data_IF_196183626460
#
_entry.id   IF_196183626460
#
_cell.length_a   1.000
_cell.length_b   1.000
_cell.length_c   1.000
_cell.angle_alpha   90.00
_cell.angle_beta   90.00
_cell.angle_gamma   90.00
#
_symmetry.space_group_name_H-M   'P 1'
#
loop_
_entity.id
_entity.type
_entity.pdbx_description
1 polymer ?
#
# COMPACT_ATOMS: atom_id res chain seq x y z
N UNK A 1 14.11 -6.56 17.35
CA UNK A 1 14.61 -5.02 16.54
C UNK A 1 14.46 -4.08 17.04
N UNK A 2 15.46 -3.54 17.45
CA UNK A 2 15.72 -2.48 18.59
C UNK A 2 15.88 -1.11 17.22
N UNK A 3 16.44 -1.06 16.55
CA UNK A 3 16.94 -0.16 15.42
C UNK A 3 16.78 -0.75 14.06
N UNK A 4 16.85 0.60 13.19
CA UNK A 4 16.71 0.46 11.44
C UNK A 4 17.84 -0.05 11.43
N UNK A 5 17.74 -0.58 10.03
CA UNK A 5 19.05 -1.93 9.60
C UNK A 5 18.69 -3.75 10.58
N UNK A 6 17.95 -3.37 11.93
CA UNK A 6 18.40 -4.53 12.61
C UNK A 6 17.57 -6.00 11.27
N UNK A 7 16.77 -5.72 11.16
CA UNK A 7 15.74 -6.92 9.99
C UNK A 7 16.76 -7.25 8.94
N UNK A 8 17.85 -7.05 8.53
CA UNK A 8 18.99 -7.15 7.69
C UNK A 8 19.75 -8.58 8.34
N UNK A 9 19.38 -8.18 9.68
CA UNK A 9 20.75 -9.24 10.23
C UNK A 9 20.40 -10.37 10.37
N UNK A 10 18.63 -10.80 10.06
CA UNK A 10 17.89 -12.00 10.81
C UNK A 10 18.09 -12.83 9.46
N UNK A 11 18.29 -14.22 9.90
CA UNK A 11 17.77 -15.42 8.49
C UNK A 11 17.02 -15.08 8.20
N UNK A 12 16.93 -15.59 6.84
CA UNK A 12 15.80 -14.92 6.17
C UNK A 12 14.67 -15.84 5.78
N UNK A 13 15.07 -17.09 6.84
CA UNK A 13 13.77 -18.54 7.46
C UNK A 13 13.06 -17.67 8.66
N UNK A 14 13.70 -16.79 9.21
CA UNK A 14 13.13 -15.94 10.83
C UNK A 14 11.92 -15.18 10.25
N UNK A 15 12.35 -14.19 8.59
CA UNK A 15 10.93 -13.68 8.29
C UNK A 15 9.93 -13.60 8.42
N UNK A 16 9.19 -15.03 8.06
CA UNK A 16 7.98 -15.25 8.48
C UNK A 16 7.56 -15.24 9.84
N UNK A 17 8.54 -15.50 10.95
CA UNK A 17 7.97 -15.45 12.42
C UNK A 17 8.33 -13.90 12.54
N UNK A 18 8.95 -13.32 12.56
CA UNK A 18 8.96 -12.02 12.88
C UNK A 18 8.03 -11.15 12.26
N UNK A 19 7.19 -11.02 11.14
CA UNK A 19 5.98 -11.00 10.38
C UNK A 19 4.41 -11.41 11.25
N UNK A 20 4.97 -12.32 11.83
CA UNK A 20 3.66 -13.26 13.05
C UNK A 20 3.73 -12.57 14.37
N UNK A 21 4.92 -11.95 14.97
CA UNK A 21 5.21 -11.21 16.20
C UNK A 21 4.89 -9.56 15.85
N UNK A 22 5.35 -9.63 14.61
CA UNK A 22 5.07 -7.64 14.55
C UNK A 22 3.41 -7.82 14.03
N UNK A 23 2.27 -8.58 13.74
CA UNK A 23 0.93 -8.31 13.78
C UNK A 23 0.64 -8.39 14.99
N UNK A 24 0.92 -9.48 15.66
CA UNK A 24 0.06 -9.95 17.49
C UNK A 24 0.60 -8.72 17.84
N UNK A 25 1.58 -7.97 17.69
CA UNK A 25 2.37 -7.03 18.53
C UNK A 25 1.24 -5.45 17.99
N UNK A 26 0.98 -5.31 16.30
CA UNK A 26 -0.06 -4.21 16.20
C UNK A 26 -1.84 -4.59 16.76
N UNK A 27 -1.79 -5.94 16.88
CA UNK A 27 -3.09 -6.46 17.31
C UNK A 27 -3.39 -5.72 18.62
N UNK A 28 -2.41 -5.99 19.54
CA UNK A 28 -2.48 -5.95 20.94
C UNK A 28 -2.30 -4.56 21.22
N UNK A 29 -1.44 -3.78 20.40
CA UNK A 29 -1.30 -2.13 21.01
C UNK A 29 -2.19 -1.49 19.73
N UNK A 30 -3.15 -1.83 19.12
CA UNK A 30 -4.35 -1.14 18.28
C UNK A 30 -5.58 -1.31 19.23
N UNK A 31 -5.40 -2.78 19.64
CA UNK A 31 -6.83 -3.00 20.90
C UNK A 31 -6.63 -1.71 21.86
N UNK A 32 -5.73 -1.44 22.45
CA UNK A 32 -5.24 -0.27 23.32
C UNK A 32 -5.47 0.96 23.33
N UNK A 33 -4.92 1.21 22.50
CA UNK A 33 -4.53 2.66 21.53
C UNK A 33 -5.62 3.48 20.62
N UNK A 34 -6.59 2.47 20.09
CA UNK A 34 -7.33 2.90 18.71
C UNK A 34 -5.93 3.10 17.46
N UNK A 35 -6.32 2.89 16.68
CA UNK A 35 -5.71 2.98 15.15
C UNK A 35 -6.33 2.80 14.07
N UNK A 36 -5.01 2.73 12.98
CA UNK A 36 -5.54 1.74 11.73
C UNK A 36 -5.14 0.69 12.06
N UNK A 37 -6.12 -0.26 11.83
CA UNK A 37 -5.77 -2.10 12.03
C UNK A 37 -5.73 -2.51 11.20
N UNK A 38 -6.80 -3.02 10.20
CA UNK A 38 -6.64 -3.52 8.96
C UNK A 38 -6.05 -3.62 7.69
N UNK A 39 -5.20 -2.10 7.46
CA UNK A 39 -4.61 -1.62 6.77
C UNK A 39 -3.01 -1.91 7.25
N UNK A 40 -2.65 -1.80 8.22
CA UNK A 40 -1.48 -1.95 8.79
C UNK A 40 -1.25 -3.74 8.64
N UNK A 41 -1.95 -4.74 8.98
CA UNK A 41 -2.42 -5.85 8.96
C UNK A 41 -1.92 -6.66 7.52
N UNK A 42 -2.11 -6.09 6.74
CA UNK A 42 -2.51 -6.44 5.41
C UNK A 42 -1.08 -5.75 4.63
N UNK A 43 0.20 -5.23 5.17
CA UNK A 43 1.53 -4.49 4.78
C UNK A 43 2.24 -4.69 5.84
N UNK A 44 2.47 -6.47 6.41
CA UNK A 44 3.39 -6.12 7.27
C UNK A 44 4.83 -7.16 6.35
N UNK A 45 4.18 -8.02 5.80
CA UNK A 45 5.23 -8.81 4.52
C UNK A 45 6.27 -8.11 3.37
N UNK A 46 5.07 -7.19 3.06
CA UNK A 46 5.18 -6.03 2.09
C UNK A 46 6.83 -5.12 2.65
N UNK A 47 6.31 -5.03 4.13
CA UNK A 47 7.15 -3.48 5.06
C UNK A 47 8.33 -4.03 5.61
N UNK A 48 8.84 -5.65 5.95
CA UNK A 48 9.60 -6.47 6.19
C UNK A 48 10.59 -6.82 5.01
N UNK A 49 9.97 -7.04 4.09
CA UNK A 49 10.42 -7.41 2.87
C UNK A 49 11.39 -6.10 2.05
N UNK A 50 10.67 -4.51 2.37
CA UNK A 50 11.35 -3.84 2.04
C UNK A 50 12.34 -3.28 2.56
N UNK A 51 12.33 -3.32 4.09
CA UNK A 51 13.34 -2.98 5.11
C UNK A 51 14.82 -4.21 4.94
N UNK A 52 14.66 -5.05 4.23
CA UNK A 52 15.31 -6.35 4.15
C UNK A 52 16.17 -5.92 2.49
N UNK A 53 15.59 -5.48 2.56
CA UNK A 53 16.32 -5.00 0.69
C UNK A 53 16.86 -3.55 0.57
N UNK A 54 16.07 -2.38 1.72
CA UNK A 54 16.44 -1.43 0.68
C UNK A 54 17.33 -0.76 2.29
N UNK A 55 17.96 0.32 1.83
CA UNK A 55 19.07 1.20 3.04
C UNK A 55 18.51 2.49 3.43
N UNK A 56 17.87 2.45 4.21
CA UNK A 56 17.07 3.77 4.78
C UNK A 56 18.17 4.27 6.06
N UNK A 57 18.31 5.56 5.76
CA UNK A 57 17.56 6.38 5.45
C UNK A 57 17.88 6.82 3.79
N UNK A 58 19.24 6.61 3.78
CA UNK A 58 19.69 6.71 1.73
C UNK A 58 18.30 6.46 0.77
N UNK A 59 18.15 5.18 0.90
CA UNK A 59 16.76 4.48 0.33
C UNK A 59 15.29 5.60 0.78
N UNK A 60 14.51 5.59 0.03
CA UNK A 60 12.99 6.77 0.63
C UNK A 60 12.14 5.55 0.44
N UNK A 61 10.93 5.35 1.50
CA UNK A 61 9.54 4.78 1.21
C UNK A 61 8.72 6.00 1.83
N UNK A 62 8.06 6.17 0.73
CA UNK A 62 6.69 6.90 0.71
C UNK A 62 5.27 5.84 1.02
N UNK A 63 4.61 6.22 1.96
CA UNK A 63 3.07 5.79 1.82
C UNK A 63 1.97 6.76 1.69
N UNK A 64 1.37 6.17 0.39
CA UNK A 64 0.09 7.03 0.32
C UNK A 64 -0.85 7.33 1.61
N UNK A 65 -1.34 7.98 1.48
CA UNK A 65 -1.97 8.55 2.75
C UNK A 65 -1.41 8.21 3.85
N UNK A 66 -0.50 7.19 4.19
CA UNK A 66 0.29 7.30 5.25
C UNK A 66 -0.38 6.32 6.31
N UNK A 67 -1.08 6.12 6.65
CA UNK A 67 -2.04 5.10 7.44
C UNK A 67 -1.54 3.86 7.97
N UNK A 68 -0.73 3.01 6.74
CA UNK A 68 -0.24 1.72 6.56
C UNK A 68 1.23 1.42 7.16
N UNK A 69 1.96 2.73 8.19
CA UNK A 69 3.42 2.83 8.30
C UNK A 69 3.67 2.19 9.40
N UNK A 70 2.95 1.21 10.42
CA UNK A 70 3.03 1.18 11.59
C UNK A 70 4.26 0.23 11.90
N UNK A 71 4.01 -0.96 10.72
CA UNK A 71 5.37 -1.74 10.43
C UNK A 71 6.55 -1.58 10.68
N UNK A 72 6.41 0.11 9.47
CA UNK A 72 7.67 0.48 9.14
C UNK A 72 8.16 1.64 10.43
N UNK A 73 7.54 1.85 11.48
CA UNK A 73 7.67 2.61 13.20
C UNK A 73 8.48 1.67 13.61
N UNK A 74 7.76 -0.10 13.50
CA UNK A 74 8.39 -0.53 14.47
C UNK A 74 10.09 -1.12 13.99
N UNK A 75 10.25 -1.69 13.08
CA UNK A 75 11.11 -1.67 12.26
C UNK A 75 12.50 -0.78 12.28
N UNK A 76 12.09 0.70 12.71
CA UNK A 76 13.06 1.68 12.57
C UNK A 76 13.40 2.27 14.17
N UNK A 77 12.73 1.42 15.15
CA UNK A 77 12.90 1.63 16.41
C UNK A 77 12.16 2.04 17.44
N UNK A 78 10.67 2.32 16.62
CA UNK A 78 9.80 3.19 17.57
C UNK A 78 9.19 1.96 18.78
N UNK A 79 9.25 0.81 19.06
CA UNK A 79 8.48 0.15 19.38
C UNK A 79 7.64 0.73 20.82
N UNK A 80 8.79 1.54 21.66
CA UNK A 80 8.28 1.89 22.91
C UNK A 80 6.91 2.91 22.68
N UNK A 81 7.15 3.75 21.91
CA UNK A 81 5.85 4.83 21.18
C UNK A 81 4.69 4.40 20.94
N UNK A 82 4.50 3.00 20.50
CA UNK A 82 3.11 2.52 20.62
C UNK A 82 2.34 1.92 21.69
N UNK A 83 2.95 2.57 22.84
CA UNK A 83 2.32 2.61 24.06
C UNK A 83 1.56 3.78 24.23
N UNK A 84 1.78 4.70 23.39
CA UNK A 84 0.93 6.25 23.33
C UNK A 84 0.86 6.71 21.96
N UNK A 85 0.44 5.68 20.94
CA UNK A 85 0.09 6.07 19.88
C UNK A 85 -0.90 6.53 19.28
N UNK A 86 -1.04 8.01 18.37
CA UNK A 86 -2.51 8.51 18.31
C UNK A 86 -2.52 9.47 19.71
N UNK A 87 -1.86 9.04 20.34
CA UNK A 87 -2.30 10.32 21.37
C UNK A 87 -1.32 11.43 21.90
N UNK A 88 -1.75 12.42 22.48
CA UNK A 88 -0.89 13.63 22.46
C UNK A 88 0.50 13.65 22.74
N UNK A 89 1.05 14.13 22.42
CA UNK A 89 2.74 14.11 22.87
C UNK A 89 3.34 12.26 22.19
N UNK A 90 2.72 11.54 22.08
CA UNK A 90 3.04 10.23 21.29
C UNK A 90 3.25 10.23 20.20
N UNK A 91 3.42 8.55 19.98
CA UNK A 91 3.51 8.29 18.56
C UNK A 91 2.14 9.20 17.37
N UNK A 92 2.85 9.22 16.44
CA UNK A 92 2.15 9.70 15.11
C UNK A 92 1.20 8.81 14.54
N UNK A 93 -0.04 8.90 14.12
CA UNK A 93 -0.45 7.40 13.41
C UNK A 93 -0.07 7.23 12.13
N UNK A 94 0.70 8.37 11.41
CA UNK A 94 1.55 8.89 9.99
C UNK A 94 2.63 8.56 10.29
N UNK A 95 3.49 8.59 9.02
CA UNK A 95 4.87 8.88 8.93
C UNK A 95 5.10 10.27 9.27
N UNK A 96 6.44 10.45 9.94
CA UNK A 96 6.87 12.10 10.69
C UNK A 96 8.38 12.28 10.66
N UNK A 97 8.59 13.12 9.75
CA UNK A 97 10.53 13.31 9.92
C UNK A 97 10.64 14.13 10.87
N UNK A 98 9.59 14.15 12.34
CA UNK A 98 10.35 14.91 13.39
C UNK A 98 10.21 13.83 14.11
N UNK A 99 9.76 12.40 13.86
CA UNK A 99 10.08 11.28 14.85
C UNK A 99 11.65 10.37 14.24
N UNK A 100 11.57 10.34 12.85
CA UNK A 100 12.63 9.92 12.11
C UNK A 100 13.30 10.32 10.66
N UNK A 101 14.50 9.89 10.71
CA UNK A 101 15.22 10.12 9.32
C UNK A 101 14.68 9.35 8.39
N UNK A 102 13.75 8.17 8.90
CA UNK A 102 13.33 7.34 8.08
C UNK A 102 11.97 8.03 7.21
N UNK A 103 11.42 8.29 7.54
CA UNK A 103 10.29 8.79 7.81
C UNK A 103 10.18 9.74 6.54
N UNK A 104 9.93 9.75 5.56
CA UNK A 104 10.36 10.73 3.84
C UNK A 104 9.53 12.27 4.21
N UNK A 105 8.19 11.87 3.72
CA UNK A 105 7.36 12.76 4.27
C UNK A 105 6.24 12.49 4.94
N UNK A 106 5.10 13.99 5.17
CA UNK A 106 3.76 14.03 5.85
C UNK A 106 3.25 13.19 4.90
N UNK A 107 2.13 12.55 5.02
CA UNK A 107 0.95 12.72 4.27
C UNK A 107 -0.24 12.50 5.03
N UNK A 108 -1.58 12.24 4.43
CA UNK A 108 -2.74 12.07 4.70
C UNK A 108 -3.45 12.02 4.18
N UNK A 109 -3.65 12.75 2.86
CA UNK A 109 -4.29 12.67 1.73
C UNK A 109 -4.38 11.69 0.67
N UNK A 110 -4.83 10.75 0.03
CA UNK A 110 -5.05 9.60 -0.78
C UNK A 110 -4.44 10.11 -2.17
N UNK A 111 -3.37 9.77 -3.11
CA UNK A 111 -3.38 10.06 -4.81
C UNK A 111 -2.14 10.37 -4.70
N UNK A 112 -1.17 11.07 -3.37
CA UNK A 112 -0.16 12.23 -3.27
C UNK A 112 0.82 11.69 -3.53
N UNK A 113 1.10 10.17 -3.02
CA UNK A 113 3.01 9.84 -2.98
C UNK A 113 3.34 9.72 -3.74
N UNK A 114 2.87 9.15 -5.42
CA UNK A 114 3.75 9.39 -6.57
C UNK A 114 4.05 10.36 -7.03
N UNK A 115 3.42 11.79 -7.18
CA UNK A 115 3.66 12.64 -7.20
C UNK A 115 5.08 13.38 -6.16
N UNK A 116 4.58 12.85 -4.79
CA UNK A 116 6.03 13.34 -4.16
C UNK A 116 7.41 12.28 -4.75
N UNK A 117 6.60 10.98 -4.51
CA UNK A 117 8.11 10.08 -4.74
C UNK A 117 9.01 10.37 -6.15
N UNK A 118 8.42 11.24 -7.24
CA UNK A 118 8.76 11.66 -8.47
C UNK A 118 9.43 12.61 -8.08
N UNK A 119 8.93 13.52 -7.30
CA UNK A 119 10.05 14.78 -6.75
C UNK A 119 11.22 14.39 -6.25
N UNK A 120 11.23 13.69 -5.34
CA UNK A 120 12.28 13.21 -4.33
C UNK A 120 13.03 12.15 -5.25
N UNK A 121 12.82 11.60 -6.50
CA UNK A 121 13.67 11.08 -7.21
C UNK A 121 14.82 11.59 -8.25
N UNK A 122 13.47 12.30 -8.46
CA UNK A 122 14.47 13.86 -9.48
C UNK A 122 15.34 14.31 -8.57
N UNK A 123 14.95 14.84 -7.43
CA UNK A 123 15.95 15.69 -6.52
C UNK A 123 17.51 14.93 -6.51
N UNK A 124 17.50 13.34 -5.89
CA UNK A 124 18.17 12.51 -5.68
C UNK A 124 19.12 12.60 -7.63
N UNK A 125 18.48 12.37 -8.50
CA UNK A 125 19.18 11.94 -9.89
C UNK A 125 19.69 13.88 -10.03
N UNK A 126 19.33 14.74 -9.63
CA UNK A 126 20.05 15.68 -10.14
C UNK A 126 21.15 16.56 -8.88
N UNK A 127 21.14 15.67 -7.79
CA UNK A 127 22.29 15.97 -6.47
C UNK A 127 23.04 14.94 -7.23
N UNK A 128 22.77 13.79 -7.67
CA UNK A 128 23.66 12.35 -7.89
C UNK A 128 24.03 11.74 -6.80
N UNK A 129 22.70 11.48 -6.14
CA UNK A 129 22.61 11.02 -4.83
C UNK A 129 22.37 9.56 -5.09
N UNK A 130 22.76 8.70 -4.45
CA UNK A 130 22.43 7.14 -4.47
C UNK A 130 20.88 6.69 -3.71
N UNK A 131 20.59 5.70 -4.00
CA UNK A 131 19.39 5.19 -3.76
C UNK A 131 17.83 5.24 -4.39
N UNK A 132 17.27 4.63 -4.10
CA UNK A 132 16.12 3.96 -4.78
C UNK A 132 14.78 4.86 -3.78
N UNK A 133 13.64 5.10 -4.53
CA UNK A 133 12.55 5.85 -3.57
C UNK A 133 11.10 5.29 -4.47
N UNK A 134 10.70 4.63 -3.00
CA UNK A 134 9.58 3.46 -2.68
C UNK A 134 8.17 4.03 -2.91
N UNK A 135 7.38 3.95 -3.41
CA UNK A 135 5.79 4.68 -3.34
C UNK A 135 4.76 3.62 -3.27
N UNK A 136 4.41 2.98 -1.97
CA UNK A 136 3.58 2.71 -1.72
C UNK A 136 1.92 3.61 -1.87
N UNK A 137 1.07 2.75 -2.94
CA UNK A 137 -0.45 3.19 -2.65
C UNK A 137 -1.03 1.94 -2.90
N UNK A 138 -2.20 2.37 -2.01
CA UNK A 138 -3.47 1.60 -2.47
C UNK A 138 -4.25 1.75 -3.56
N UNK A 139 -5.02 0.49 -3.85
CA UNK A 139 -5.68 0.34 -5.12
C UNK A 139 -7.17 1.59 -4.87
N UNK A 140 -7.64 1.72 -3.95
CA UNK A 140 -8.42 2.60 -2.94
C UNK A 140 -7.78 4.08 -4.02
N UNK A 141 -6.78 4.42 -3.39
CA UNK A 141 -5.50 5.75 -3.56
C UNK A 141 -5.91 5.63 -5.23
N UNK A 142 -5.20 4.92 -6.19
CA UNK A 142 -4.91 4.77 -7.27
C UNK A 142 -5.78 4.73 -8.27
N UNK A 143 -7.50 4.94 -7.73
CA UNK A 143 -8.26 5.82 -8.78
C UNK A 143 -8.09 6.88 -8.40
N UNK A 144 -7.76 7.80 -7.88
CA UNK A 144 -7.48 9.27 -7.82
C UNK A 144 -6.85 9.72 -9.36
N UNK A 145 -7.02 10.74 -9.46
CA UNK A 145 -6.35 11.46 -11.14
C UNK A 145 -4.90 11.72 -10.37
N UNK A 146 -4.31 12.39 -9.68
CA UNK A 146 -3.10 12.58 -9.56
C UNK A 146 -2.17 11.42 -9.37
N UNK A 147 -2.53 10.75 -9.34
CA UNK A 147 -2.38 9.28 -9.54
C UNK A 147 -1.44 9.17 -11.12
N UNK A 148 -2.38 9.51 -11.88
CA UNK A 148 -1.91 9.46 -13.12
C UNK A 148 -1.11 10.49 -14.15
N UNK A 149 -1.66 11.82 -13.50
CA UNK A 149 -0.70 13.02 -13.29
C UNK A 149 0.49 12.43 -13.26
N UNK A 150 1.03 12.32 -12.05
CA UNK A 150 2.63 11.79 -11.56
C UNK A 150 2.87 10.68 -12.50
N UNK A 151 2.34 9.27 -12.85
CA UNK A 151 2.83 8.69 -13.69
C UNK A 151 3.00 9.56 -15.00
N UNK A 152 2.23 10.01 -16.11
CA UNK A 152 2.92 10.79 -16.73
C UNK A 152 3.97 11.31 -17.24
N UNK A 153 4.51 12.32 -15.77
CA UNK A 153 5.90 12.41 -15.31
C UNK A 153 6.82 11.40 -14.74
N UNK A 154 6.96 10.12 -15.38
CA UNK A 154 8.12 9.14 -14.64
C UNK A 154 8.92 9.56 -15.62
N UNK A 155 9.31 9.82 -16.75
CA UNK A 155 10.25 9.78 -18.24
C UNK A 155 12.04 9.65 -17.21
N UNK A 156 12.74 9.00 -17.77
CA UNK A 156 13.98 8.63 -17.43
C UNK A 156 14.18 8.61 -15.30
N UNK A 157 13.09 8.29 -14.54
CA UNK A 157 13.38 7.75 -13.37
C UNK A 157 13.96 6.52 -13.01
N UNK A 158 14.98 6.24 -13.18
CA UNK A 158 15.54 4.64 -13.07
C UNK A 158 15.50 4.43 -11.46
N UNK A 159 15.73 5.38 -10.60
CA UNK A 159 15.58 5.35 -9.19
C UNK A 159 14.26 4.96 -8.66
N UNK A 160 13.05 5.01 -9.04
CA UNK A 160 11.85 4.86 -8.58
C UNK A 160 11.41 3.58 -9.05
N UNK A 161 10.28 3.04 -7.85
CA UNK A 161 9.84 1.93 -7.69
C UNK A 161 8.30 2.34 -7.08
N UNK A 162 7.35 2.21 -7.69
CA UNK A 162 5.65 2.74 -7.48
C UNK A 162 5.51 0.80 -6.93
N UNK A 163 5.12 0.61 -5.97
CA UNK A 163 4.26 -0.53 -5.36
C UNK A 163 2.56 -0.34 -5.01
N UNK A 164 2.17 -1.05 -6.21
CA UNK A 164 0.51 -0.85 -6.29
C UNK A 164 0.17 -2.02 -5.16
N UNK A 165 -0.45 -1.62 -3.94
CA UNK A 165 -1.16 -2.55 -3.01
C UNK A 165 -2.46 -2.90 -3.26
N UNK A 166 -2.67 -3.79 -3.93
CA UNK A 166 -4.30 -4.01 -4.42
C UNK A 166 -4.73 -5.00 -3.45
N UNK A 167 -5.39 -4.83 -2.66
CA UNK A 167 -6.11 -5.75 -1.82
C UNK A 167 -8.06 -5.62 -2.00
N UNK A 168 -8.75 -5.62 -3.53
CA UNK A 168 -9.61 -4.96 -3.65
C UNK A 168 -11.06 -4.15 -3.23
N UNK A 169 -10.52 -3.63 -1.84
CA UNK A 169 -10.82 -2.53 -0.73
C UNK A 169 -10.13 -1.46 -0.80
N UNK A 170 -11.13 -0.28 -0.36
CA UNK A 170 -10.47 1.27 -0.16
C UNK A 170 -11.49 0.77 1.36
N UNK A 171 -12.20 1.92 2.25
CA UNK A 171 -12.77 1.53 3.09
C UNK A 171 -14.35 0.77 2.84
N UNK A 172 -14.81 0.81 1.25
CA UNK A 172 -15.32 0.35 0.98
C UNK A 172 -14.97 -0.45 -0.70
N UNK A 173 -15.59 -1.64 -1.01
CA UNK A 173 -15.14 -2.37 -2.21
C UNK A 173 -15.21 -1.24 -3.62
N UNK A 174 -13.81 -1.15 -4.14
CA UNK A 174 -13.46 -0.41 -4.90
C UNK A 174 -14.37 -0.68 -6.37
N UNK A 175 -14.83 0.09 -7.31
CA UNK A 175 -15.79 0.06 -8.07
C UNK A 175 -14.81 1.49 -8.90
N UNK A 176 -15.78 1.48 -10.76
CA UNK A 176 -14.93 1.30 -11.61
C UNK A 176 -14.20 0.73 -12.84
N UNK A 177 -13.48 1.08 -13.94
CA UNK A 177 -13.43 0.91 -14.85
C UNK A 177 -11.67 0.37 -14.17
N UNK A 178 -11.27 1.00 -13.64
CA UNK A 178 -9.83 0.43 -13.31
C UNK A 178 -10.12 -0.58 -12.31
N UNK A 179 -11.00 -0.49 -11.03
CA UNK A 179 -10.80 -1.53 -10.65
C UNK A 179 -11.26 -3.38 -11.34
N UNK A 180 -12.16 -2.78 -12.55
CA UNK A 180 -12.24 -3.77 -13.35
C UNK A 180 -11.00 -4.54 -14.34
N UNK A 181 -10.58 -3.51 -14.60
CA UNK A 181 -8.58 -3.60 -15.11
C UNK A 181 -7.72 -4.17 -14.34
N UNK A 182 -7.40 -4.21 -12.86
CA UNK A 182 -6.59 -4.62 -11.89
C UNK A 182 -7.16 -6.17 -11.94
N UNK A 183 -8.90 -6.50 -12.14
CA UNK A 183 -9.58 -7.72 -11.44
C UNK A 183 -8.99 -8.41 -12.84
N UNK A 184 -9.36 -7.74 -13.94
CA UNK A 184 -8.46 -8.51 -15.06
C UNK A 184 -6.85 -8.86 -15.06
N UNK A 185 -5.93 -8.22 -14.60
CA UNK A 185 -4.77 -8.27 -14.38
C UNK A 185 -4.57 -9.65 -13.74
N UNK A 186 -5.19 -9.72 -12.35
CA UNK A 186 -5.42 -10.57 -11.68
C UNK A 186 -5.56 -11.94 -12.06
N UNK A 187 -6.74 -11.99 -13.03
CA UNK A 187 -7.28 -13.19 -13.29
C UNK A 187 -7.18 -13.84 -14.75
N UNK A 188 -5.96 -13.09 -15.50
CA UNK A 188 -5.58 -13.91 -16.75
C UNK A 188 -4.53 -14.33 -16.67
N UNK A 189 -5.08 -15.94 -17.12
CA UNK A 189 -3.94 -17.30 -17.25
C UNK A 189 -3.07 -17.16 -18.32
N UNK A 190 -2.73 -16.31 -19.05
CA UNK A 190 -2.06 -16.04 -19.88
C UNK A 190 -0.65 -15.20 -18.85
N UNK A 191 -1.47 -14.14 -17.65
CA UNK A 191 -0.06 -13.55 -17.24
C UNK A 191 0.90 -14.21 -16.41
N UNK A 192 -0.08 -15.92 -15.42
CA UNK A 192 0.05 -16.62 -14.99
C UNK A 192 1.37 -18.00 -15.23
N UNK A 193 1.25 -17.93 -16.81
CA UNK A 193 2.45 -18.61 -17.88
C UNK A 193 3.17 -17.99 -17.84
N UNK A 194 3.35 -16.72 -17.97
CA UNK A 194 4.86 -16.30 -18.39
C UNK A 194 5.48 -15.70 -17.18
N UNK A 195 4.71 -15.62 -15.69
CA UNK A 195 5.84 -16.02 -14.64
C UNK A 195 6.38 -17.26 -14.63
N UNK A 196 5.54 -18.22 -15.00
CA UNK A 196 6.95 -19.70 -15.21
C UNK A 196 7.99 -19.65 -15.71
N UNK A 197 7.85 -18.78 -17.16
CA UNK A 197 8.75 -18.60 -18.26
C UNK A 197 9.73 -17.93 -17.82
N UNK A 198 9.32 -16.51 -17.38
CA UNK A 198 10.46 -15.56 -16.65
C UNK A 198 11.36 -15.75 -15.89
N UNK A 199 10.79 -16.86 -14.71
CA UNK A 199 12.00 -17.46 -13.96
C UNK A 199 12.58 -19.07 -14.07
N UNK A 200 12.60 -19.06 -15.03
CA UNK A 200 13.20 -19.96 -16.06
C UNK A 200 14.43 -18.84 -16.82
N UNK A 201 13.73 -18.16 -17.52
CA UNK A 201 15.19 -16.77 -18.50
C UNK A 201 15.70 -16.13 -17.61
N UNK A 202 15.28 -15.82 -16.20
CA UNK A 202 15.99 -15.12 -15.29
C UNK A 202 17.50 -15.81 -15.03
N UNK A 203 16.95 -17.02 -14.69
CA UNK A 203 17.82 -17.81 -14.15
C UNK A 203 19.62 -18.49 -15.28
N UNK A 204 19.13 -18.10 -16.44
CA UNK A 204 20.31 -18.97 -17.92
C UNK A 204 21.01 -17.77 -18.44
N UNK A 205 21.30 -16.85 -17.54
CA UNK A 205 21.65 -15.20 -18.32
C UNK A 205 22.91 -15.13 -18.23
N UNK A 206 24.12 -15.69 -18.73
CA UNK A 206 25.60 -15.38 -18.11
C UNK A 206 25.68 -14.27 -17.88
N UNK A 207 26.13 -13.39 -17.44
CA UNK A 207 26.92 -12.24 -16.79
C UNK A 207 27.94 -11.58 -18.37
N UNK A 208 27.52 -10.71 -19.40
CA UNK A 208 27.62 -10.53 -20.37
C UNK A 208 27.44 -8.92 -20.67
N UNK A 209 28.48 -8.35 -21.01
CA UNK A 209 28.81 -6.69 -20.73
C UNK A 209 27.42 -6.15 -21.43
N UNK A 210 27.67 -4.84 -20.85
CA UNK A 210 26.15 -3.82 -21.03
C UNK A 210 25.96 -3.70 -22.43
N UNK A 211 26.49 -3.56 -23.06
CA UNK A 211 25.86 -3.16 -24.50
C UNK A 211 25.04 -4.21 -25.38
N UNK A 212 25.67 -5.36 -25.22
CA UNK A 212 25.05 -6.48 -25.47
C UNK A 212 23.38 -6.85 -24.72
N UNK A 213 23.32 -6.45 -23.46
CA UNK A 213 22.11 -6.24 -22.76
C UNK A 213 21.09 -5.41 -23.06
N UNK A 214 21.30 -4.62 -23.33
CA UNK A 214 20.70 -3.30 -24.01
C UNK A 214 19.67 -4.02 -25.23
N UNK A 215 20.61 -4.46 -26.01
CA UNK A 215 20.49 -4.79 -27.74
C UNK A 215 19.30 -6.08 -27.35
N UNK A 216 19.76 -7.07 -26.86
CA UNK A 216 18.57 -8.20 -26.21
C UNK A 216 17.65 -7.59 -24.86
N UNK A 217 17.55 -6.31 -24.48
CA UNK A 217 16.52 -6.11 -23.88
C UNK A 217 15.47 -5.19 -25.08
N UNK A 218 16.02 -4.52 -25.82
CA UNK A 218 15.04 -4.01 -26.93
C UNK A 218 14.36 -5.12 -27.88
N UNK A 219 15.23 -5.92 -27.91
CA UNK A 219 15.00 -7.60 -28.94
C UNK A 219 13.45 -8.23 -28.49
N UNK A 220 13.58 -8.18 -26.56
CA UNK A 220 12.73 -8.98 -25.64
C UNK A 220 11.64 -8.13 -26.06
N UNK A 221 11.68 -7.06 -25.89
CA UNK A 221 10.64 -6.03 -25.48
C UNK A 221 9.63 -5.86 -27.29
N UNK A 222 10.62 -5.80 -27.60
CA UNK A 222 9.75 -6.44 -29.35
C UNK A 222 9.30 -7.70 -29.80
N UNK A 223 9.70 -8.66 -29.31
CA UNK A 223 8.96 -10.27 -29.04
C UNK A 223 8.10 -10.28 -28.29
N UNK A 224 7.90 -9.44 -27.09
CA UNK A 224 6.99 -9.25 -25.69
C UNK A 224 5.72 -8.55 -26.58
N UNK A 225 5.92 -6.79 -26.79
CA UNK A 225 4.80 -6.31 -27.49
C UNK A 225 4.03 -7.49 -29.05
N UNK A 226 4.84 -7.97 -29.54
CA UNK A 226 4.22 -8.95 -30.50
C UNK A 226 3.23 -10.24 -30.39
N UNK A 227 3.33 -10.34 -29.11
CA UNK A 227 3.03 -11.72 -28.52
C UNK A 227 1.92 -11.47 -27.32
N UNK A 228 1.87 -10.34 -26.68
CA UNK A 228 1.48 -10.30 -25.22
C UNK A 228 0.65 -8.76 -25.94
N UNK A 229 -0.63 -8.14 -25.42
CA UNK A 229 -0.83 -6.94 -24.86
C UNK A 229 -0.11 -6.17 -23.94
N UNK A 230 0.70 -5.01 -24.14
CA UNK A 230 1.21 -4.09 -23.02
C UNK A 230 0.10 -3.92 -22.01
N UNK A 231 0.68 -3.63 -20.80
CA UNK A 231 -0.67 -3.35 -19.71
C UNK A 231 -0.23 -1.72 -19.82
N UNK A 232 -1.38 -1.03 -19.33
CA UNK A 232 -1.19 0.50 -19.66
C UNK A 232 -0.48 0.72 -18.67
N UNK A 233 0.79 0.06 -17.59
CA UNK A 233 1.63 0.70 -16.92
C UNK A 233 3.14 0.53 -18.22
N UNK A 234 3.30 -0.47 -18.97
CA UNK A 234 4.16 -0.60 -19.40
C UNK A 234 4.11 0.96 -20.88
N UNK A 235 2.75 1.29 -21.41
CA UNK A 235 2.83 2.01 -22.14
C UNK A 235 3.13 3.59 -21.62
N UNK A 236 2.78 4.04 -20.36
CA UNK A 236 3.37 5.06 -19.64
C UNK A 236 4.69 4.45 -18.69
N UNK A 237 5.45 3.83 -19.89
CA UNK A 237 6.95 4.02 -19.74
C UNK A 237 7.37 3.21 -18.21
N UNK A 238 6.74 2.76 -17.49
CA UNK A 238 7.01 1.51 -16.08
C UNK A 238 7.46 -0.03 -17.03
N UNK A 239 9.14 -0.36 -16.41
CA UNK A 239 8.56 -1.60 -16.16
C UNK A 239 7.58 -2.58 -15.19
N UNK A 240 6.37 -3.14 -15.88
CA UNK A 240 5.34 -4.11 -15.03
C UNK A 240 6.01 -5.17 -14.34
N UNK A 241 5.96 -5.35 -13.41
CA UNK A 241 5.71 -6.63 -12.24
C UNK A 241 5.00 -7.09 -11.65
N UNK A 242 4.55 -7.91 -11.94
CA UNK A 242 3.57 -8.48 -11.06
C UNK A 242 2.15 -9.07 -11.99
N UNK A 243 0.70 -9.58 -10.79
CA UNK A 243 0.73 -9.62 -9.61
C UNK A 243 1.52 -10.32 -8.82
N UNK A 244 2.47 -10.45 -8.01
CA UNK A 244 3.08 -10.76 -6.73
C UNK A 244 1.74 -11.38 -5.47
N UNK A 245 2.35 -12.33 -4.95
CA UNK A 245 1.29 -12.54 -3.71
C UNK A 245 2.06 -11.88 -2.72
N UNK A 246 1.68 -10.52 -2.36
CA UNK A 246 1.45 -9.81 -0.97
C UNK A 246 2.25 -10.70 0.26
N UNK A 247 2.13 -11.62 0.66
CA UNK A 247 1.75 -11.96 2.12
C UNK A 247 3.16 -13.31 2.04
N UNK A 248 4.26 -13.55 0.84
CA UNK A 248 5.26 -13.87 0.85
C UNK A 248 6.59 -13.15 0.45
N UNK A 249 6.78 -13.30 2.12
CA UNK A 249 7.96 -12.33 2.51
C UNK A 249 9.40 -12.83 1.81
N UNK A 250 9.37 -13.77 1.35
CA UNK A 250 10.70 -14.37 1.08
C UNK A 250 10.63 -14.20 -0.58
N UNK A 251 9.79 -13.91 -1.25
CA UNK A 251 9.71 -14.12 -2.85
C UNK A 251 9.42 -11.74 -2.98
N UNK A 252 9.25 -11.08 -2.10
CA UNK A 252 9.13 -10.24 -1.83
C UNK A 252 10.20 -9.63 -1.74
N UNK A 253 10.79 -10.04 -0.95
CA UNK A 253 12.68 -9.97 -0.37
C UNK A 253 13.42 -9.81 -1.56
N UNK A 254 13.37 -11.14 -2.43
CA UNK A 254 13.90 -11.30 -3.39
C UNK A 254 13.68 -10.84 -4.58
N UNK A 255 12.37 -10.33 -4.88
CA UNK A 255 11.49 -9.10 -5.95
C UNK A 255 12.47 -7.84 -5.64
N UNK A 256 12.48 -7.27 -4.28
CA UNK A 256 13.08 -5.21 -4.00
C UNK A 256 14.47 -5.46 -4.20
N UNK A 257 15.21 -6.73 -3.90
CA UNK A 257 16.50 -6.88 -4.08
C UNK A 257 16.64 -6.99 -5.35
N UNK A 258 16.40 -7.80 -6.19
CA UNK A 258 16.53 -7.40 -7.89
C UNK A 258 16.22 -6.25 -8.48
N UNK A 259 15.21 -5.44 -7.51
CA UNK A 259 14.94 -4.65 -8.69
C UNK A 259 16.12 -3.13 -7.70
N UNK A 260 16.92 -3.22 -7.33
CA UNK A 260 17.94 -2.52 -6.84
C UNK A 260 18.86 -2.34 -7.96
N UNK A 261 18.83 -3.00 -8.95
CA UNK A 261 19.57 -2.85 -10.22
C UNK A 261 18.60 -2.50 -11.51
N UNK A 262 17.90 -2.31 -10.87
CA UNK A 262 16.76 -2.04 -12.77
C UNK A 262 17.05 -0.18 -13.01
N UNK A 263 17.17 -0.25 -14.26
CA UNK A 263 17.71 0.75 -14.73
C UNK A 263 16.68 1.61 -15.46
N UNK A 264 15.00 1.38 -15.05
CA UNK A 264 13.97 1.88 -15.71
C UNK A 264 13.32 2.09 -14.34
N UNK A 265 12.06 3.12 -14.66
CA UNK A 265 11.16 3.08 -13.58
C UNK A 265 10.13 1.49 -13.67
N UNK A 266 10.24 0.87 -12.03
CA UNK A 266 9.48 -0.03 -12.13
C UNK A 266 7.86 0.10 -11.38
N UNK A 267 6.59 -0.56 -11.93
CA UNK A 267 5.62 -0.85 -11.58
C UNK A 267 5.34 -1.96 -11.00
N UNK A 268 5.00 -2.48 -9.46
CA UNK A 268 5.15 -3.86 -9.40
C UNK A 268 3.94 -3.86 -8.17
N UNK A 269 2.62 -4.79 -8.55
CA UNK A 269 1.96 -5.30 -8.52
C UNK A 269 1.71 -5.91 -7.29
N UNK A 270 1.34 -5.98 -6.22
CA UNK A 270 1.19 -6.65 -5.20
C UNK A 270 -0.24 -6.58 -4.56
N UNK A 271 -0.66 -8.19 -4.66
CA UNK A 271 -1.92 -8.90 -4.12
C UNK A 271 -2.06 -8.96 -2.45
N UNK A 272 -2.69 -8.26 -1.60
CA UNK A 272 -2.76 -8.88 -0.55
C UNK A 272 -4.21 -8.72 -0.02
N UNK A 273 -4.27 -9.07 1.36
CA UNK A 273 -5.52 -9.27 2.46
C UNK A 273 -5.49 -8.44 3.53
N UNK A 274 -6.34 -7.34 3.39
CA UNK A 274 -6.52 -6.21 4.76
C UNK A 274 -7.07 -7.03 5.80
N UNK A 275 -6.43 -6.90 6.54
CA UNK A 275 -6.74 -7.16 8.01
C UNK A 275 -6.05 -8.91 8.58
N UNK A 276 -5.34 -9.20 7.93
CA UNK A 276 -4.15 -10.38 7.30
C UNK A 276 -4.39 -10.97 8.73
N UNK A 277 -4.78 -12.08 9.71
CA UNK A 277 -4.09 -12.79 10.60
C UNK A 277 -5.24 -12.38 11.25
N UNK A 278 -6.31 -11.76 11.71
CA UNK A 278 -7.21 -11.35 12.62
C UNK A 278 -8.68 -11.56 11.53
N UNK A 279 -9.44 -12.68 11.84
CA UNK A 279 -10.35 -13.33 11.33
C UNK A 279 -11.59 -12.16 10.98
N UNK A 280 -11.98 -11.14 12.48
CA UNK A 280 -13.02 -10.40 11.87
C UNK A 280 -12.66 -9.03 11.50
N UNK A 281 -11.55 -8.96 11.33
CA UNK A 281 -10.59 -7.43 10.42
C UNK A 281 -10.81 -8.35 8.76
N UNK A 282 -10.39 -9.49 8.90
CA UNK A 282 -10.26 -9.56 7.20
C UNK A 282 -11.97 -10.07 6.70
N UNK A 283 -12.81 -10.47 7.55
CA UNK A 283 -14.07 -10.40 7.11
C UNK A 283 -15.13 -8.91 6.70
N UNK A 284 -14.60 -8.25 7.72
CA UNK A 284 -15.17 -6.90 7.85
C UNK A 284 -13.70 -5.86 7.81
N UNK A 285 -13.16 -5.45 6.95
CA UNK A 285 -12.23 -4.45 6.80
C UNK A 285 -12.16 -3.27 6.52
N UNK A 286 -13.25 -2.60 6.08
CA UNK A 286 -13.47 -1.22 6.75
C UNK A 286 -14.05 -0.66 8.22
N UNK A 287 -14.76 -1.56 8.75
CA UNK A 287 -15.13 -1.48 10.11
C UNK A 287 -13.41 -1.61 10.88
N UNK A 288 -12.75 -2.40 10.80
CA UNK A 288 -11.24 -2.36 10.94
C UNK A 288 -10.57 -1.16 10.81
N UNK A 289 -10.72 -0.69 9.45
CA UNK A 289 -10.06 0.83 8.80
C UNK A 289 -9.51 1.70 10.16
N UNK A 290 -9.97 2.13 10.47
CA UNK A 290 -9.71 2.79 11.90
C UNK A 290 -11.06 2.82 12.91
N UNK A 291 -10.31 1.95 14.08
CA UNK A 291 -11.05 1.68 15.62
C UNK A 291 -10.28 2.70 16.49
N UNK A 292 -11.10 2.70 17.33
CA UNK A 292 -11.08 2.86 19.04
C UNK A 292 -10.41 1.78 19.40
N UNK A 293 -10.17 1.79 20.54
CA UNK A 293 -9.40 0.89 21.75
C UNK A 293 -10.56 -0.10 21.88
N UNK A 294 -10.31 -1.44 21.84
CA UNK A 294 -11.55 -2.37 21.76
C UNK A 294 -11.22 -3.53 22.78
N UNK A 295 -11.77 -4.42 23.38
CA UNK A 295 -11.37 -5.64 23.83
C UNK A 295 -11.48 -6.98 23.05
N UNK A 296 -10.10 -7.18 22.90
CA UNK A 296 -9.40 -8.86 22.12
C UNK A 296 -10.41 -10.05 22.39
N UNK A 297 -10.95 -9.87 23.56
CA UNK A 297 -11.70 -10.87 23.86
C UNK A 297 -13.33 -11.12 23.59
N UNK A 298 -13.65 -9.69 23.56
CA UNK A 298 -14.86 -9.27 22.84
C UNK A 298 -15.01 -8.36 21.57
N UNK A 299 -15.02 -9.50 20.27
CA UNK A 299 -14.60 -8.63 19.11
C UNK A 299 -15.83 -8.64 18.47
N UNK A 300 -16.81 -7.99 19.28
CA UNK A 300 -17.96 -7.28 18.45
C UNK A 300 -17.41 -5.98 17.88
N UNK A 301 -18.05 -5.86 16.50
CA UNK A 301 -17.95 -4.76 15.98
C UNK A 301 -17.17 -3.25 17.01
N UNK A 302 -15.31 -3.20 16.78
CA UNK A 302 -15.34 -1.65 17.48
C UNK A 302 -16.19 -0.93 16.91
N UNK A 303 -16.91 0.06 17.85
CA UNK A 303 -17.95 0.94 18.00
C UNK A 303 -17.33 2.06 16.83
N UNK A 304 -17.16 2.36 15.85
CA UNK A 304 -16.44 2.99 14.40
C UNK A 304 -16.28 4.30 15.41
N UNK A 305 -17.63 5.22 15.85
CA UNK A 305 -17.43 6.35 16.62
C UNK A 305 -18.49 6.07 17.56
N UNK A 306 -18.23 7.34 18.68
CA UNK A 306 -18.83 7.14 19.85
C UNK A 306 -20.56 7.42 19.29
N UNK A 307 -21.40 7.08 19.73
CA UNK A 307 -22.97 7.32 19.44
C UNK A 307 -23.54 8.81 19.57
N UNK A 308 -22.93 9.34 20.24
CA UNK A 308 -22.90 11.00 20.60
C UNK A 308 -21.90 11.75 19.44
N UNK A 309 -21.21 11.44 18.37
CA UNK A 309 -20.12 12.12 17.64
C UNK A 309 -20.94 13.03 16.73
N UNK A 310 -20.30 14.17 16.12
CA UNK A 310 -20.84 14.61 15.42
C UNK A 310 -21.41 14.01 13.63
N UNK A 311 -20.54 13.49 13.61
CA UNK A 311 -20.80 12.40 12.33
C UNK A 311 -22.02 11.33 12.18
N UNK A 312 -22.92 11.14 13.71
CA UNK A 312 -23.12 10.23 13.88
C UNK A 312 -24.65 11.14 14.32
N UNK A 313 -24.58 12.45 14.44
CA UNK A 313 -26.01 13.42 14.85
C UNK A 313 -26.24 13.71 13.19
N UNK A 314 -25.32 14.01 12.60
CA UNK A 314 -25.40 14.62 11.28
C UNK A 314 -25.97 13.27 10.17
N UNK A 315 -25.55 11.93 10.62
CA UNK A 315 -25.99 11.06 9.55
C UNK A 315 -26.97 10.75 9.59
N UNK A 316 -27.83 10.48 10.73
CA UNK A 316 -29.16 10.46 11.36
C UNK A 316 -30.18 11.34 11.17
N UNK A 317 -29.43 12.92 10.92
CA UNK A 317 -30.57 13.87 10.62
C UNK A 317 -30.51 13.98 8.96
N UNK A 318 -29.38 13.96 8.84
CA UNK A 318 -29.68 13.35 7.21
C UNK A 318 -30.67 12.40 6.70
N UNK A 319 -30.79 11.18 7.36
CA UNK A 319 -31.57 10.23 7.28
C UNK A 319 -32.72 10.40 7.61
N UNK A 320 -33.17 11.11 8.48
CA UNK A 320 -34.52 11.80 8.51
C UNK A 320 -34.81 12.89 7.67
N UNK A 321 -33.99 13.54 7.41
CA UNK A 321 -34.24 14.88 5.96
C UNK A 321 -34.68 13.50 4.52
N UNK A 322 -34.11 12.92 4.37
CA UNK A 322 -34.20 11.92 3.41
C UNK A 322 -35.68 10.92 3.31
N UNK A 323 -36.51 11.13 4.41
CA UNK A 323 -37.79 10.45 4.49
C UNK A 323 -38.26 11.97 3.75
N UNK A 324 -38.09 13.04 4.07
CA UNK A 324 -38.82 14.09 3.95
C UNK A 324 -38.73 15.13 2.63
N UNK A 325 -37.74 14.75 2.14
CA UNK A 325 -36.86 15.63 1.12
C UNK A 325 -36.60 14.17 -0.29
N UNK A 326 -37.92 14.51 -0.73
CA UNK A 326 -37.25 12.35 -2.35
C UNK A 326 -35.98 13.22 -3.37
N UNK A 327 -35.69 14.31 -3.11
CA UNK A 327 -34.94 14.77 -4.27
C UNK A 327 -33.10 15.04 -3.41
N UNK A 328 -33.49 14.33 -2.14
CA UNK A 328 -31.95 14.50 -1.14
C UNK A 328 -30.79 13.60 -1.58
N UNK A 329 -29.83 14.17 -2.36
CA UNK A 329 -28.82 12.83 -1.85
C UNK A 329 -27.22 13.66 -1.41
N UNK A 330 -26.42 12.53 -1.11
CA UNK A 330 -25.14 12.85 -0.48
C UNK A 330 -24.06 12.17 -2.01
N UNK A 331 -23.25 12.76 -1.46
CA UNK A 331 -21.90 11.93 -2.11
C UNK A 331 -20.59 12.26 -1.57
N UNK A 332 -19.94 11.46 -1.43
CA UNK A 332 -18.25 11.36 -0.33
C UNK A 332 -17.49 10.46 -0.86
N UNK A 333 -16.48 10.64 -0.84
CA UNK A 333 -14.90 10.55 -1.70
C UNK A 333 -14.51 9.10 -0.37
N UNK A 334 -15.40 7.86 -0.58
CA UNK A 334 -15.37 6.60 0.25
C UNK A 334 -15.44 6.61 1.71
N UNK A 335 -15.48 8.01 2.76
CA UNK A 335 -15.62 8.26 3.75
C UNK A 335 -17.33 7.81 4.28
N UNK A 336 -17.87 7.10 3.74
CA UNK A 336 -19.36 6.68 4.48
C UNK A 336 -19.52 6.61 5.69
N UNK A 337 -18.58 5.94 6.51
CA UNK A 337 -18.39 5.50 8.10
C UNK A 337 -18.05 7.33 8.61
N UNK A 338 -16.90 7.23 8.41
CA UNK A 338 -16.60 8.27 8.87
C UNK A 338 -16.81 9.72 8.89
N UNK A 339 -18.24 10.46 7.84
CA UNK A 339 -18.92 11.51 7.61
C UNK A 339 -20.42 11.07 8.38
N UNK A 340 -20.43 9.87 8.50
CA UNK A 340 -22.14 9.19 9.51
C UNK A 340 -23.14 8.79 7.90
N UNK A 341 -22.67 8.97 6.67
CA UNK A 341 -23.59 8.89 5.66
C UNK A 341 -24.20 6.92 5.41
N UNK A 342 -23.63 6.19 6.35
CA UNK A 342 -24.14 5.03 6.50
C UNK A 342 -25.41 5.18 7.03
N UNK A 343 -25.78 5.86 7.81
CA UNK A 343 -27.36 6.08 8.49
C UNK A 343 -28.11 6.52 7.04
N UNK A 344 -27.40 7.85 6.26
CA UNK A 344 -28.53 7.84 5.21
C UNK A 344 -28.64 6.51 4.00
N UNK A 345 -27.11 5.83 3.72
CA UNK A 345 -27.20 5.42 2.71
C UNK A 345 -28.17 3.67 3.33
N UNK A 346 -28.07 3.50 4.57
CA UNK A 346 -29.15 2.18 4.95
C UNK A 346 -30.72 2.67 4.75
N UNK A 347 -30.89 4.07 5.20
CA UNK A 347 -32.08 4.47 4.92
C UNK A 347 -33.09 4.42 3.57
N UNK A 348 -32.30 4.83 2.73
CA UNK A 348 -32.54 4.78 1.50
C UNK A 348 -31.75 3.12 0.23
N UNK A 349 -32.73 2.26 0.80
CA UNK A 349 -31.92 0.69 0.62
C UNK A 349 -31.27 0.42 -1.06
N UNK A 350 -32.44 1.78 -2.13
CA UNK A 350 -32.37 1.10 -3.51
C UNK A 350 -31.38 2.32 -4.62
N UNK A 351 -30.76 3.07 -3.78
CA UNK A 351 -29.83 4.05 -4.27
C UNK A 351 -28.40 4.04 -3.71
N UNK A 352 -27.63 3.13 -4.57
CA UNK A 352 -26.54 2.76 -4.23
C UNK A 352 -25.71 2.21 -5.46
N UNK A 353 -25.00 3.58 -6.46
CA UNK A 353 -24.43 3.19 -7.44
C UNK A 353 -22.47 2.60 -6.95
#
# INVERSE_FOLDING_TARGET
IQKNGDVKKLPQQELPLLCEDIRNFLIESVSSTGGHLSSNLGVVELTVALHRALTLPQDKILFDVGHQCYTHKLLTGRREGFAHLRQVDGLSGFPSPQESDCDTFIAGHGSTALSTAIGVARAKKLKKEPGKVVAIIGDGAFTGGMVYEGMNNVSNLNNLIVVLNDNKMSISKNVGQMANYLTKLRTDPKYFRVKAHMETALERIPAVGTALVEVLQEGKKIIRRGIYHSTMFEEMGFQYVGPVDGHDVTELTRIFTNLQEQYSPVFLHIVTQKGKGLKPAEENPGEFHSVSAFDLDHLTNPEMSPKDSFSNRFGNKLAALGREVPNLCAITAAMKYGTGLNFFYLSLIHISE
#
